data_IF_815843406876
#
_entry.id   IF_815843406876
#
_cell.length_a   1.000
_cell.length_b   1.000
_cell.length_c   1.000
_cell.angle_alpha   90.00
_cell.angle_beta   90.00
_cell.angle_gamma   90.00
#
_symmetry.space_group_name_H-M   'P 1'
#
loop_
_entity.id
_entity.type
_entity.pdbx_description
1 polymer ?
#
# COMPACT_ATOMS: atom_id res chain seq x y z
N UNK A 1 49.51 -44.54 -16.03
CA UNK A 1 48.84 -44.81 -15.26
C UNK A 1 49.06 -43.59 -14.03
N UNK A 2 47.58 -43.12 -14.33
CA UNK A 2 47.13 -42.27 -12.63
C UNK A 2 47.43 -43.13 -11.42
N UNK A 3 48.19 -42.58 -10.26
CA UNK A 3 47.53 -43.53 -9.34
C UNK A 3 47.08 -42.07 -8.83
N UNK A 4 45.58 -42.47 -7.88
CA UNK A 4 45.02 -41.78 -7.39
C UNK A 4 45.59 -41.68 -5.65
N UNK A 5 45.55 -40.44 -4.77
CA UNK A 5 45.77 -40.43 -3.58
C UNK A 5 44.59 -40.66 -2.45
N UNK A 6 44.44 -42.14 -2.16
CA UNK A 6 42.93 -42.25 -1.61
C UNK A 6 43.45 -41.44 0.22
N UNK A 7 43.39 -40.53 0.29
CA UNK A 7 42.87 -39.98 1.93
C UNK A 7 42.15 -40.52 2.83
N UNK A 8 42.18 -41.66 3.62
CA UNK A 8 41.27 -41.70 4.61
C UNK A 8 41.52 -41.14 5.77
N UNK A 9 41.07 -39.98 6.14
CA UNK A 9 41.30 -39.10 6.77
C UNK A 9 39.41 -39.21 7.85
N UNK A 10 39.90 -40.27 9.15
CA UNK A 10 38.91 -40.49 10.22
C UNK A 10 38.26 -38.81 10.24
N UNK A 11 36.58 -38.71 10.22
CA UNK A 11 36.15 -37.94 10.22
C UNK A 11 35.66 -37.19 11.37
N UNK A 12 35.89 -37.63 12.40
CA UNK A 12 35.21 -37.50 13.80
C UNK A 12 36.97 -36.88 14.85
N UNK A 13 37.58 -36.34 14.16
CA UNK A 13 38.31 -35.24 15.03
C UNK A 13 38.20 -33.86 14.59
N UNK A 14 36.99 -33.26 14.29
CA UNK A 14 36.78 -31.97 13.69
C UNK A 14 35.68 -31.67 14.18
N UNK A 15 34.81 -32.42 15.41
CA UNK A 15 33.47 -31.86 16.24
C UNK A 15 34.20 -31.48 17.67
N UNK A 16 35.46 -31.83 17.68
CA UNK A 16 35.67 -31.71 19.06
C UNK A 16 35.91 -29.87 19.29
N UNK A 17 35.93 -29.18 18.27
CA UNK A 17 36.61 -27.52 18.49
C UNK A 17 35.21 -27.01 18.37
N UNK A 18 34.54 -26.98 17.89
CA UNK A 18 33.11 -25.81 17.29
C UNK A 18 32.34 -25.89 18.30
N UNK A 19 32.29 -27.26 19.51
CA UNK A 19 31.69 -26.91 20.53
C UNK A 19 31.86 -26.11 20.97
N UNK A 20 32.69 -24.97 21.68
CA UNK A 20 33.87 -24.58 22.64
C UNK A 20 33.53 -22.61 22.10
N UNK A 21 32.77 -22.43 20.56
CA UNK A 21 32.98 -21.07 20.35
C UNK A 21 31.10 -20.42 20.30
N UNK A 22 30.71 -21.61 20.33
CA UNK A 22 28.90 -21.46 20.68
C UNK A 22 28.56 -21.26 21.97
N UNK A 23 29.72 -22.18 22.76
CA UNK A 23 28.85 -22.31 24.08
C UNK A 23 29.60 -21.28 25.00
N UNK A 24 30.55 -20.55 24.29
CA UNK A 24 31.30 -18.95 24.67
C UNK A 24 29.88 -17.68 25.04
N UNK A 25 29.15 -17.99 23.59
CA UNK A 25 28.18 -17.04 23.56
C UNK A 25 26.72 -17.42 24.36
N UNK A 26 26.24 -18.49 24.33
CA UNK A 26 24.75 -19.19 24.89
C UNK A 26 25.68 -18.81 26.77
N UNK A 27 26.60 -18.69 27.09
CA UNK A 27 26.76 -18.34 28.27
C UNK A 27 27.08 -17.50 29.10
N UNK A 28 27.46 -16.38 28.04
CA UNK A 28 27.40 -14.91 28.53
C UNK A 28 26.22 -13.89 29.12
N UNK A 29 24.80 -14.42 28.37
CA UNK A 29 23.77 -13.74 28.60
C UNK A 29 22.61 -14.69 28.67
N UNK A 30 22.03 -15.44 29.97
CA UNK A 30 21.43 -16.26 30.51
C UNK A 30 19.48 -16.64 30.29
N UNK A 31 19.80 -16.37 28.76
CA UNK A 31 18.24 -15.81 28.47
C UNK A 31 17.90 -16.14 26.85
N UNK A 32 17.87 -16.83 25.94
CA UNK A 32 17.26 -17.16 24.88
C UNK A 32 16.33 -15.91 24.42
N UNK A 33 16.54 -14.64 23.94
CA UNK A 33 15.89 -13.78 23.11
C UNK A 33 15.19 -13.96 22.14
N UNK A 34 13.92 -15.11 22.38
CA UNK A 34 12.94 -14.85 20.94
C UNK A 34 11.88 -14.02 21.13
N UNK A 35 12.38 -13.37 19.69
CA UNK A 35 11.10 -12.46 19.77
C UNK A 35 10.20 -13.04 18.84
N UNK A 36 9.15 -12.65 19.05
CA UNK A 36 7.88 -13.31 18.25
C UNK A 36 7.82 -12.81 17.21
N UNK A 37 8.05 -14.10 16.39
CA UNK A 37 8.05 -13.81 14.76
C UNK A 37 6.62 -13.24 14.24
N UNK A 38 5.91 -13.06 14.82
CA UNK A 38 4.14 -12.43 14.30
C UNK A 38 4.53 -11.06 14.89
N UNK A 39 4.53 -10.34 15.35
CA UNK A 39 5.20 -9.12 15.46
C UNK A 39 6.29 -8.41 14.98
N UNK A 40 6.96 -8.84 13.98
CA UNK A 40 8.36 -8.89 13.18
C UNK A 40 7.67 -8.62 12.02
N UNK A 41 7.19 -7.62 11.37
CA UNK A 41 6.89 -7.55 9.74
C UNK A 41 7.80 -6.79 9.03
N UNK A 42 7.42 -6.58 7.60
CA UNK A 42 8.32 -6.59 6.90
C UNK A 42 8.64 -5.25 6.99
N UNK A 43 7.58 -4.01 7.60
CA UNK A 43 7.81 -2.79 7.54
C UNK A 43 8.25 -1.90 9.38
N UNK A 44 8.24 -2.84 9.96
CA UNK A 44 8.60 -2.72 11.40
C UNK A 44 10.09 -2.30 11.95
N UNK A 45 10.64 -1.50 12.37
CA UNK A 45 11.52 -0.69 12.78
C UNK A 45 11.59 -1.47 14.40
N UNK A 46 12.64 -2.55 14.37
CA UNK A 46 13.16 -3.41 15.73
C UNK A 46 14.28 -2.61 16.36
N UNK A 47 14.30 -2.09 17.60
CA UNK A 47 15.07 -1.64 18.02
C UNK A 47 15.56 -2.29 19.57
N UNK A 48 16.73 -2.39 20.34
CA UNK A 48 17.35 -3.08 21.13
C UNK A 48 17.83 -1.78 22.03
N UNK A 49 17.23 -1.18 23.22
CA UNK A 49 17.35 -0.21 23.78
C UNK A 49 18.06 -0.99 25.11
N UNK A 50 19.40 -0.37 25.62
CA UNK A 50 19.41 -0.81 26.81
C UNK A 50 19.58 0.81 28.32
N UNK A 51 19.01 0.21 29.35
CA UNK A 51 18.35 1.36 29.66
C UNK A 51 19.74 1.25 31.15
N UNK A 52 20.65 1.35 30.98
CA UNK A 52 21.70 1.51 31.94
C UNK A 52 22.37 0.12 32.21
N UNK A 53 23.31 -0.54 32.64
CA UNK A 53 23.82 -1.47 33.17
C UNK A 53 23.79 -2.74 33.18
N UNK A 54 21.81 -2.94 33.21
CA UNK A 54 21.36 -4.09 34.22
C UNK A 54 19.93 -4.18 33.45
N UNK A 55 19.33 -3.24 32.76
CA UNK A 55 18.18 -3.67 31.71
C UNK A 55 18.41 -3.20 30.54
N UNK A 56 17.55 -3.97 29.67
CA UNK A 56 17.06 -3.88 28.19
C UNK A 56 15.91 -4.20 27.83
N UNK A 57 15.68 -3.33 26.58
CA UNK A 57 14.51 -3.53 25.76
C UNK A 57 14.61 -3.91 24.50
N UNK A 58 13.52 -4.37 23.97
CA UNK A 58 13.37 -4.49 22.79
C UNK A 58 11.97 -3.95 22.41
N UNK A 59 12.07 -3.00 21.45
CA UNK A 59 11.22 -1.78 20.94
C UNK A 59 10.62 -2.52 20.10
N UNK A 60 9.22 -1.85 19.15
CA UNK A 60 8.85 -2.03 18.16
C UNK A 60 8.26 -1.02 17.69
N UNK A 61 8.41 -0.39 16.36
CA UNK A 61 8.06 0.92 16.19
C UNK A 61 7.82 1.95 17.24
N UNK A 62 9.26 1.95 18.32
CA UNK A 62 8.91 2.77 19.16
C UNK A 62 8.36 1.99 20.55
N UNK A 63 7.25 1.04 20.38
CA UNK A 63 6.75 0.75 21.63
C UNK A 63 7.36 -0.36 22.24
N UNK A 64 7.64 -0.30 23.69
CA UNK A 64 8.37 -1.20 24.09
C UNK A 64 7.40 -3.01 24.23
N UNK A 65 8.13 -3.71 23.55
CA UNK A 65 7.67 -4.99 23.46
C UNK A 65 7.88 -5.95 24.53
N UNK A 66 9.29 -5.95 25.34
CA UNK A 66 9.71 -6.83 26.19
C UNK A 66 10.67 -6.16 27.16
N UNK A 67 10.81 -6.47 28.03
CA UNK A 67 12.87 -6.00 28.81
C UNK A 67 12.81 -7.40 29.73
N UNK A 68 14.19 -7.31 29.68
CA UNK A 68 14.63 -8.18 31.08
C UNK A 68 16.11 -7.13 32.01
N UNK A 69 15.68 -7.60 32.76
CA UNK A 69 16.96 -7.15 33.84
C UNK A 69 17.92 -8.29 33.88
N UNK A 70 19.29 -8.16 32.43
CA UNK A 70 20.32 -8.83 32.55
C UNK A 70 21.53 -8.17 32.79
N UNK A 71 22.21 -7.93 34.08
CA UNK A 71 23.42 -7.40 34.47
C UNK A 71 24.41 -7.51 33.57
N UNK A 72 25.03 -6.28 33.10
CA UNK A 72 26.10 -6.80 32.52
C UNK A 72 27.34 -5.92 32.99
N UNK A 73 28.44 -6.42 33.16
CA UNK A 73 29.82 -5.57 34.33
C UNK A 73 30.29 -4.67 32.76
N UNK A 74 29.49 -4.90 32.23
CA UNK A 74 30.58 -4.21 31.10
C UNK A 74 29.80 -4.16 29.67
N UNK A 75 30.03 -3.40 28.80
CA UNK A 75 29.67 -3.68 27.29
C UNK A 75 31.07 -4.02 26.95
N UNK A 76 31.43 -5.12 27.34
CA UNK A 76 32.67 -5.65 26.39
C UNK A 76 32.87 -5.21 25.33
N UNK A 77 34.71 -4.65 25.03
CA UNK A 77 34.75 -4.70 23.65
C UNK A 77 34.31 -5.65 22.39
N UNK A 78 33.20 -6.67 22.61
CA UNK A 78 32.69 -7.27 21.89
C UNK A 78 31.87 -6.46 20.32
N UNK A 79 32.71 -6.77 19.06
CA UNK A 79 32.33 -5.89 18.20
C UNK A 79 31.16 -5.85 17.94
N UNK A 80 30.53 -4.64 17.97
CA UNK A 80 28.79 -5.15 17.76
C UNK A 80 28.51 -5.42 16.27
N UNK A 81 28.75 -7.30 16.25
CA UNK A 81 28.41 -7.48 15.16
C UNK A 81 26.98 -7.85 14.72
N UNK A 82 26.28 -7.13 13.48
CA UNK A 82 25.48 -7.90 12.93
C UNK A 82 25.47 -9.08 12.37
N UNK A 83 25.45 -10.07 13.33
CA UNK A 83 25.51 -11.99 13.25
C UNK A 83 24.41 -11.95 11.83
N UNK A 84 24.70 -11.83 10.03
CA UNK A 84 24.18 -12.80 9.36
C UNK A 84 24.29 -13.87 10.49
N UNK A 85 23.14 -14.45 10.28
CA UNK A 85 22.92 -16.46 10.70
C UNK A 85 23.57 -17.20 9.67
N UNK A 86 24.59 -17.94 9.94
CA UNK A 86 25.20 -18.74 9.67
C UNK A 86 24.54 -19.73 10.12
N UNK A 87 23.18 -20.15 9.21
CA UNK A 87 22.08 -21.16 9.49
C UNK A 87 20.95 -21.52 8.87
N UNK A 88 21.66 -21.94 7.84
CA UNK A 88 20.67 -22.35 6.38
C UNK A 88 19.28 -21.71 6.38
N UNK A 89 18.90 -20.48 6.99
CA UNK A 89 17.87 -19.33 6.89
C UNK A 89 18.30 -18.19 6.02
N UNK A 90 18.30 -18.27 4.87
CA UNK A 90 19.17 -17.24 4.03
C UNK A 90 18.42 -15.95 4.18
N UNK A 91 18.55 -14.87 5.10
CA UNK A 91 17.70 -13.76 5.31
C UNK A 91 17.63 -12.85 4.29
N UNK A 92 16.90 -12.65 3.14
CA UNK A 92 16.32 -12.67 1.51
C UNK A 92 15.72 -10.83 2.28
N UNK A 93 16.05 -9.91 2.66
CA UNK A 93 16.03 -8.83 3.20
C UNK A 93 16.86 -7.75 2.63
N UNK A 94 16.53 -6.85 2.38
CA UNK A 94 17.04 -5.83 2.13
C UNK A 94 16.93 -4.57 2.74
N UNK A 95 18.13 -4.56 3.31
CA UNK A 95 18.66 -3.53 4.19
C UNK A 95 18.73 -2.32 3.39
N UNK A 96 17.53 -1.35 3.92
CA UNK A 96 17.77 -0.22 3.49
C UNK A 96 18.15 1.34 4.68
N UNK A 97 18.24 1.15 5.85
CA UNK A 97 18.99 1.68 6.30
C UNK A 97 19.43 0.90 8.17
N UNK A 98 20.51 1.11 8.15
CA UNK A 98 21.28 1.03 9.15
C UNK A 98 21.57 2.07 10.82
N UNK A 99 21.22 2.28 11.40
CA UNK A 99 21.07 3.53 12.41
C UNK A 99 21.56 2.61 14.06
N UNK A 100 22.82 3.00 14.32
CA UNK A 100 23.57 2.49 15.67
C UNK A 100 23.78 3.65 16.72
N UNK A 101 22.82 4.14 17.53
CA UNK A 101 22.92 5.49 18.36
C UNK A 101 22.61 4.99 20.08
N UNK A 102 23.42 5.68 20.57
CA UNK A 102 22.64 5.89 22.30
C UNK A 102 21.94 6.53 22.91
N UNK A 103 20.83 6.15 22.72
CA UNK A 103 19.43 6.47 24.06
C UNK A 103 18.68 7.37 23.14
N UNK A 104 17.30 6.87 23.06
CA UNK A 104 16.79 8.05 21.98
C UNK A 104 15.80 7.56 20.80
N UNK A 105 16.02 6.52 20.47
CA UNK A 105 15.29 6.16 19.18
C UNK A 105 14.50 5.12 19.06
N UNK A 106 14.02 5.06 20.64
CA UNK A 106 12.29 4.82 21.52
C UNK A 106 11.55 6.25 21.00
N UNK A 107 11.42 6.73 20.50
CA UNK A 107 10.42 8.00 20.61
C UNK A 107 9.86 7.95 19.11
N UNK A 108 8.55 8.23 18.87
CA UNK A 108 7.46 8.19 17.92
C UNK A 108 8.03 9.05 16.69
N UNK A 109 8.54 9.96 17.30
CA UNK A 109 9.53 10.96 16.53
C UNK A 109 10.31 10.64 15.39
N UNK A 110 11.23 9.56 16.06
CA UNK A 110 12.49 9.15 15.39
C UNK A 110 11.54 7.79 13.78
N UNK A 111 10.69 7.67 14.67
CA UNK A 111 9.63 6.82 13.41
C UNK A 111 9.43 7.40 12.23
N UNK A 112 8.79 8.30 12.57
CA UNK A 112 7.79 10.06 11.56
C UNK A 112 9.59 10.40 10.72
N UNK A 113 10.87 10.83 11.54
CA UNK A 113 12.10 11.13 10.77
C UNK A 113 12.53 10.03 9.58
N UNK A 114 12.39 9.19 10.40
CA UNK A 114 13.08 8.05 9.44
C UNK A 114 12.03 7.91 7.94
N UNK A 115 10.34 7.45 8.56
CA UNK A 115 9.34 7.64 7.42
C UNK A 115 9.90 9.08 6.25
N UNK A 116 9.96 10.17 7.13
CA UNK A 116 10.17 11.21 6.45
C UNK A 116 11.68 11.29 5.19
N UNK A 117 12.28 10.63 5.89
CA UNK A 117 13.48 10.43 4.90
C UNK A 117 13.53 9.28 3.94
N UNK A 118 12.80 8.22 4.48
CA UNK A 118 12.50 7.39 3.05
C UNK A 118 11.67 8.27 1.86
N UNK A 119 10.56 8.81 2.77
CA UNK A 119 9.73 9.86 1.71
C UNK A 119 10.49 10.41 0.53
N UNK A 120 11.63 11.61 1.43
CA UNK A 120 12.48 12.47 0.63
C UNK A 120 13.21 11.64 -0.74
N UNK A 121 13.94 10.44 -0.35
CA UNK A 121 14.27 9.44 -0.86
C UNK A 121 13.59 9.04 -2.11
N UNK A 122 12.52 9.14 -2.06
CA UNK A 122 11.68 8.53 -3.41
C UNK A 122 11.01 7.40 -3.40
N UNK A 123 11.25 6.64 -1.94
CA UNK A 123 11.59 5.38 -2.21
C UNK A 123 10.31 4.16 -1.92
N UNK A 124 9.11 5.07 -1.69
CA UNK A 124 8.06 4.66 -2.00
C UNK A 124 7.41 5.22 -3.72
N UNK A 125 7.70 5.90 -4.32
CA UNK A 125 7.14 6.54 -5.16
C UNK A 125 7.90 5.63 -6.55
N UNK A 126 9.42 5.23 -6.06
CA UNK A 126 10.56 4.62 -7.30
C UNK A 126 9.50 3.35 -8.07
N UNK A 127 9.17 2.67 -7.16
CA UNK A 127 8.21 1.33 -7.54
C UNK A 127 6.97 1.50 -8.59
N UNK A 128 6.49 3.11 -8.24
CA UNK A 128 5.46 3.58 -9.19
C UNK A 128 5.76 4.06 -10.41
N UNK A 129 7.03 4.87 -10.02
CA UNK A 129 7.22 5.32 -11.85
C UNK A 129 7.95 4.85 -11.99
N UNK A 130 8.93 3.48 -12.02
CA UNK A 130 9.29 2.41 -12.60
C UNK A 130 8.52 1.54 -13.53
N UNK A 131 6.78 1.97 -13.64
CA UNK A 131 5.53 1.50 -14.30
C UNK A 131 5.52 2.19 -15.18
N UNK A 132 5.99 3.19 -15.89
CA UNK A 132 5.71 4.49 -16.31
C UNK A 132 7.03 4.25 -17.80
N UNK A 133 6.49 4.55 -18.90
CA UNK A 133 7.58 4.92 -19.99
C UNK A 133 8.02 5.84 -20.62
N UNK A 134 6.86 7.10 -20.09
CA UNK A 134 6.99 8.41 -20.91
C UNK A 134 6.76 9.43 -20.38
N UNK A 135 6.64 9.57 -19.33
CA UNK A 135 6.43 10.49 -17.87
C UNK A 135 7.51 11.03 -18.10
N UNK A 136 7.10 12.99 -18.52
CA UNK A 136 7.63 14.14 -18.22
C UNK A 136 8.36 14.35 -16.98
N UNK A 137 9.41 15.25 -17.06
CA UNK A 137 9.89 15.68 -15.33
C UNK A 137 8.41 16.32 -14.67
N UNK A 138 7.70 17.11 -15.37
CA UNK A 138 6.94 17.24 -14.23
C UNK A 138 5.76 16.47 -13.97
N UNK A 139 5.64 15.61 -14.63
CA UNK A 139 4.60 14.33 -14.31
C UNK A 139 5.52 13.39 -13.14
N UNK A 140 6.65 13.45 -12.96
CA UNK A 140 7.45 12.54 -12.72
C UNK A 140 7.37 13.18 -11.00
N UNK A 141 7.73 14.45 -10.71
CA UNK A 141 7.57 15.12 -9.76
C UNK A 141 6.18 15.39 -9.19
N UNK A 142 5.11 15.29 -9.64
CA UNK A 142 3.44 15.67 -9.34
C UNK A 142 3.31 14.21 -8.79
N UNK A 143 4.04 12.93 -9.66
CA UNK A 143 3.50 11.53 -9.28
C UNK A 143 4.34 11.60 -7.77
N UNK A 144 5.77 11.83 -7.80
CA UNK A 144 6.34 11.83 -6.41
C UNK A 144 6.03 12.16 -5.10
N UNK A 145 5.34 13.65 -5.53
CA UNK A 145 5.19 14.43 -4.11
C UNK A 145 3.78 13.94 -4.11
N UNK A 146 2.77 13.84 -4.89
CA UNK A 146 1.39 12.81 -4.33
C UNK A 146 2.05 11.60 -4.06
N UNK A 147 2.39 10.62 -4.28
CA UNK A 147 3.00 9.36 -3.15
C UNK A 147 3.07 9.84 -2.23
N UNK A 148 4.18 10.73 -2.07
CA UNK A 148 4.82 10.72 -1.06
C UNK A 148 4.01 11.42 -0.21
N UNK A 149 3.35 12.58 -0.21
CA UNK A 149 1.76 12.99 0.70
C UNK A 149 1.08 12.05 1.30
N UNK A 150 0.57 11.04 0.21
CA UNK A 150 -0.63 10.03 0.81
C UNK A 150 -0.01 8.92 1.74
N UNK A 151 1.83 8.41 1.28
CA UNK A 151 2.24 7.77 2.31
C UNK A 151 2.41 8.73 3.37
N UNK A 152 2.77 9.69 3.69
CA UNK A 152 3.12 10.88 5.11
C UNK A 152 1.50 10.33 5.90
N UNK A 153 0.68 10.67 4.85
CA UNK A 153 -1.06 10.80 5.60
C UNK A 153 -0.98 9.38 5.83
N UNK A 154 -0.54 8.48 5.42
CA UNK A 154 -0.58 6.92 5.70
C UNK A 154 -2.27 6.24 4.79
N UNK A 155 -2.90 6.79 3.90
CA UNK A 155 -3.90 6.88 2.80
C UNK A 155 -3.30 5.62 1.97
N UNK A 156 -2.00 5.69 1.65
CA UNK A 156 -1.05 5.13 0.95
C UNK A 156 -1.45 3.92 0.73
N UNK A 157 -1.58 2.75 1.64
CA UNK A 157 -1.54 1.20 2.15
C UNK A 157 -3.65 1.15 2.01
N UNK A 158 -4.47 2.25 1.85
CA UNK A 158 -5.67 2.13 2.02
C UNK A 158 -6.33 2.00 0.40
N UNK A 159 -5.74 2.62 -0.62
CA UNK A 159 -5.63 2.12 -2.08
C UNK A 159 -5.77 1.04 -2.20
N UNK A 160 -6.62 0.36 -3.38
CA UNK A 160 -5.98 -1.01 -4.10
C UNK A 160 -5.86 -0.58 -5.33
N UNK A 161 -6.66 0.30 -5.68
CA UNK A 161 -5.76 0.83 -6.83
C UNK A 161 -5.89 2.39 -7.08
N UNK A 162 -5.28 3.38 -7.91
CA UNK A 162 -5.47 4.49 -8.18
C UNK A 162 -4.71 4.69 -10.08
N UNK A 163 -5.44 5.32 -10.46
CA UNK A 163 -5.48 5.88 -11.93
C UNK A 163 -5.44 7.29 -12.38
N UNK A 164 -4.34 7.84 -13.19
CA UNK A 164 -4.17 8.99 -13.46
C UNK A 164 -4.17 9.16 -14.78
N UNK A 165 -5.48 9.31 -15.29
CA UNK A 165 -5.98 9.46 -16.77
C UNK A 165 -5.68 10.75 -17.67
N UNK A 166 -4.66 11.22 -16.97
CA UNK A 166 -4.46 13.09 -17.07
C UNK A 166 -3.13 12.77 -17.81
N UNK A 167 -2.46 11.63 -17.65
CA UNK A 167 -0.78 11.70 -18.16
C UNK A 167 -1.02 11.08 -19.84
N UNK A 168 0.22 11.15 -20.49
CA UNK A 168 -0.01 10.50 -21.52
C UNK A 168 -0.06 9.64 -22.40
N UNK A 169 -0.60 9.15 -23.04
CA UNK A 169 -1.85 8.31 -23.56
C UNK A 169 -1.36 6.77 -23.51
N UNK A 170 0.08 6.82 -23.39
CA UNK A 170 0.43 5.47 -23.23
C UNK A 170 0.30 4.92 -21.72
N UNK A 171 0.87 5.88 -20.88
CA UNK A 171 0.68 5.74 -19.28
C UNK A 171 -0.54 6.41 -18.45
N UNK A 172 -1.43 6.68 -19.14
CA UNK A 172 -2.77 7.46 -18.76
C UNK A 172 -3.39 5.71 -18.42
N UNK A 173 -3.02 4.48 -18.88
CA UNK A 173 -4.11 3.59 -18.47
C UNK A 173 -3.27 2.72 -17.43
N UNK A 174 -2.19 2.73 -16.84
CA UNK A 174 -0.89 2.23 -16.18
C UNK A 174 -1.34 2.54 -14.73
N UNK A 175 -2.21 1.96 -13.99
CA UNK A 175 -2.18 2.30 -12.49
C UNK A 175 -1.42 2.64 -11.81
N UNK A 176 -1.28 3.05 -10.98
CA UNK A 176 -0.37 3.02 -9.45
C UNK A 176 0.47 1.86 -9.11
N UNK A 177 -0.95 1.21 -8.70
CA UNK A 177 -0.36 0.05 -7.67
C UNK A 177 0.14 -1.29 -8.55
N UNK A 178 -0.97 -1.57 -9.29
CA UNK A 178 -0.93 -3.21 -9.95
C UNK A 178 -1.10 -3.29 -11.53
N UNK A 179 -2.61 -2.63 -11.84
CA UNK A 179 -3.01 -2.71 -12.84
C UNK A 179 -3.22 -2.01 -14.03
N UNK A 180 -2.90 -2.43 -15.29
CA UNK A 180 -3.64 -1.81 -16.52
C UNK A 180 -4.36 -1.97 -16.97
N UNK A 181 -5.14 -0.80 -17.18
CA UNK A 181 -6.71 -0.61 -18.10
C UNK A 181 -6.26 -0.77 -19.32
N UNK A 182 -7.36 -1.01 -19.98
CA UNK A 182 -7.82 -0.90 -21.65
C UNK A 182 -8.83 -0.16 -22.02
N UNK A 183 -8.16 0.45 -23.22
CA UNK A 183 -9.47 1.78 -23.80
C UNK A 183 -10.28 0.52 -24.71
N UNK A 184 -11.70 0.95 -24.28
CA UNK A 184 -12.23 -0.33 -25.40
C UNK A 184 -13.26 0.49 -26.08
N UNK A 185 -13.26 0.08 -27.78
CA UNK A 185 -13.93 0.97 -28.74
C UNK A 185 -13.53 2.41 -28.79
N UNK A 186 -12.33 2.66 -28.30
CA UNK A 186 -11.54 4.40 -28.56
C UNK A 186 -11.52 5.27 -28.27
N UNK A 187 -12.02 5.80 -26.86
CA UNK A 187 -12.28 6.46 -26.33
C UNK A 187 -11.00 7.58 -26.66
N UNK A 188 -11.93 8.77 -26.71
CA UNK A 188 -10.67 9.61 -27.33
C UNK A 188 -9.88 10.71 -26.29
N UNK A 189 -8.55 10.40 -26.17
CA UNK A 189 -7.43 10.85 -25.26
C UNK A 189 -6.96 11.68 -25.30
N UNK A 190 -6.87 12.92 -24.69
CA UNK A 190 -5.78 14.29 -24.57
C UNK A 190 -5.33 14.50 -23.11
N UNK A 191 -4.66 15.62 -23.19
CA UNK A 191 -3.84 15.93 -21.95
C UNK A 191 -5.11 16.13 -20.67
N UNK A 192 -5.84 16.49 -20.56
CA UNK A 192 -7.40 16.22 -19.48
C UNK A 192 -8.11 15.03 -19.38
N UNK A 193 -7.54 14.26 -19.94
CA UNK A 193 -7.90 12.36 -19.28
C UNK A 193 -8.53 11.84 -20.97
N UNK A 194 -9.34 11.16 -20.61
CA UNK A 194 -10.17 10.40 -21.86
C UNK A 194 -11.74 11.50 -21.63
N UNK A 195 -12.21 10.79 -23.36
CA UNK A 195 -13.86 11.84 -22.84
C UNK A 195 -14.39 10.42 -24.04
N UNK A 196 -15.81 10.30 -23.21
CA UNK A 196 -16.04 9.07 -23.86
C UNK A 196 -17.60 9.39 -24.61
N UNK A 197 -18.07 8.67 -25.09
CA UNK A 197 -19.12 9.12 -25.65
C UNK A 197 -20.84 8.79 -25.07
N UNK A 198 -20.71 8.15 -23.86
CA UNK A 198 -21.17 7.49 -22.75
C UNK A 198 -22.32 6.72 -23.31
N UNK A 199 -21.94 5.58 -24.69
CA UNK A 199 -22.43 4.15 -24.78
C UNK A 199 -21.88 3.01 -25.36
N UNK A 200 -20.65 3.24 -25.94
CA UNK A 200 -19.74 2.07 -25.93
C UNK A 200 -18.16 2.66 -25.99
N UNK A 201 -17.87 3.53 -25.48
CA UNK A 201 -16.49 3.58 -25.62
C UNK A 201 -16.50 4.13 -24.07
N UNK A 202 -15.44 3.39 -22.92
CA UNK A 202 -15.13 2.97 -22.32
C UNK A 202 -13.92 2.60 -21.86
N UNK A 203 -13.01 3.09 -20.49
CA UNK A 203 -12.38 2.26 -19.81
C UNK A 203 -12.75 0.83 -19.00
N UNK A 204 -11.97 -0.24 -19.65
CA UNK A 204 -11.84 -1.35 -18.56
C UNK A 204 -10.84 -1.38 -17.64
N UNK A 205 -10.95 -0.91 -16.21
CA UNK A 205 -10.05 -0.92 -15.43
C UNK A 205 -8.99 -2.36 -15.20
N UNK A 206 -9.54 -3.43 -15.38
CA UNK A 206 -9.40 -4.72 -15.09
C UNK A 206 -8.73 -4.92 -13.78
N UNK A 207 -9.88 -4.09 -13.18
CA UNK A 207 -10.13 -4.38 -11.46
C UNK A 207 -11.06 -4.76 -11.12
N UNK A 208 -11.00 -6.08 -10.28
CA UNK A 208 -12.58 -6.74 -10.33
C UNK A 208 -12.44 -6.87 -8.55
N UNK A 209 -12.94 -6.30 -7.89
CA UNK A 209 -13.38 -5.61 -6.57
C UNK A 209 -13.14 -6.77 -5.61
N UNK A 210 -13.71 -8.11 -5.99
CA UNK A 210 -13.36 -9.55 -5.37
C UNK A 210 -12.13 -10.45 -5.65
N UNK A 211 -11.66 -10.17 -6.96
CA UNK A 211 -10.17 -10.37 -7.50
C UNK A 211 -8.56 -9.92 -5.90
N UNK A 212 -9.19 -8.64 -6.70
CA UNK A 212 -7.96 -7.46 -6.50
C UNK A 212 -8.20 -6.45 -5.08
N UNK A 213 -9.31 -6.18 -4.66
CA UNK A 213 -9.84 -5.47 -3.87
C UNK A 213 -9.30 -5.97 -2.21
N UNK A 214 -8.39 -5.47 -1.51
CA UNK A 214 -7.92 -6.12 -0.20
C UNK A 214 -8.63 -4.67 0.61
N UNK A 215 -8.49 -4.02 0.27
CA UNK A 215 -9.47 -2.64 0.76
C UNK A 215 -11.11 -2.60 1.23
N UNK A 216 -11.54 -2.48 -0.43
CA UNK A 216 -12.75 -2.44 -0.86
C UNK A 216 -13.48 -3.77 -0.86
N UNK A 217 -14.05 -3.48 0.76
CA UNK A 217 -14.83 -4.62 1.27
C UNK A 217 -15.95 -4.50 1.27
N UNK A 218 -16.82 -5.68 1.80
CA UNK A 218 -18.54 -5.70 1.47
C UNK A 218 -18.98 -4.29 2.14
N UNK A 219 -18.80 -3.94 3.33
CA UNK A 219 -18.89 -3.04 4.24
C UNK A 219 -18.10 -2.02 4.62
N UNK A 220 -17.07 -1.89 4.16
CA UNK A 220 -16.00 -0.82 3.80
C UNK A 220 -15.69 -0.81 2.41
N UNK A 221 -16.46 0.14 1.32
CA UNK A 221 -15.52 0.14 0.03
C UNK A 221 -15.26 1.58 0.47
N UNK A 222 -14.58 2.51 -0.77
CA UNK A 222 -14.54 3.40 -1.35
C UNK A 222 -14.27 3.53 -2.60
N UNK A 223 -14.88 4.69 -3.81
CA UNK A 223 -14.45 4.85 -4.77
C UNK A 223 -14.36 6.23 -5.18
N UNK A 224 -13.70 6.90 -6.25
CA UNK A 224 -14.13 8.53 -6.27
C UNK A 224 -13.36 8.09 -7.88
N UNK A 225 -13.79 9.80 -8.27
CA UNK A 225 -13.68 10.08 -9.49
C UNK A 225 -13.44 11.44 -9.89
N UNK A 226 -11.96 12.10 -10.22
CA UNK A 226 -12.37 13.64 -10.27
C UNK A 226 -12.41 13.83 -11.84
N UNK A 227 -13.45 14.63 -11.68
CA UNK A 227 -13.86 15.36 -12.82
C UNK A 227 -13.84 16.43 -13.72
N UNK A 228 -12.74 16.72 -14.84
CA UNK A 228 -12.71 18.28 -15.21
C UNK A 228 -13.62 18.71 -16.01
N UNK A 229 -14.05 18.04 -16.48
CA UNK A 229 -14.97 19.10 -17.55
C UNK A 229 -16.04 17.51 -17.74
N UNK A 230 -17.47 18.08 -17.29
CA UNK A 230 -18.88 17.19 -17.73
C UNK A 230 -19.27 18.16 -18.63
N UNK A 231 -19.03 17.14 -19.60
CA UNK A 231 -19.60 17.17 -21.18
C UNK A 231 -21.27 16.80 -21.65
N UNK A 232 -21.85 16.32 -20.48
CA UNK A 232 -23.07 15.38 -20.74
C UNK A 232 -24.02 15.89 -19.89
N UNK A 233 -25.41 15.79 -20.81
CA UNK A 233 -26.76 16.32 -20.53
C UNK A 233 -27.34 14.76 -20.60
N UNK A 234 -26.96 13.68 -20.34
CA UNK A 234 -27.40 12.63 -20.41
C UNK A 234 -26.25 11.31 -19.71
N UNK A 235 -26.42 9.95 -19.60
CA UNK A 235 -26.60 9.10 -18.66
C UNK A 235 -24.84 8.87 -18.58
N UNK A 236 -24.11 9.05 -17.97
CA UNK A 236 -22.77 8.84 -18.06
C UNK A 236 -21.99 8.08 -16.78
N UNK A 237 -21.79 6.73 -16.41
CA UNK A 237 -21.45 6.13 -15.26
C UNK A 237 -19.69 6.49 -15.29
N UNK A 238 -19.59 7.09 -14.29
CA UNK A 238 -18.01 7.75 -14.51
C UNK A 238 -17.48 7.00 -13.47
N UNK A 239 -17.50 5.97 -12.88
CA UNK A 239 -16.63 4.96 -12.44
C UNK A 239 -18.20 3.74 -12.10
N UNK A 240 -17.22 1.97 -12.39
CA UNK A 240 -17.31 1.05 -12.12
C UNK A 240 -19.15 0.46 -12.38
N UNK A 241 -19.78 0.89 -13.56
CA UNK A 241 -20.38 -0.37 -14.24
C UNK A 241 -20.28 -1.59 -14.21
N UNK A 242 -21.15 -2.21 -14.42
CA UNK A 242 -20.94 -3.26 -14.81
C UNK A 242 -21.83 -3.86 -15.95
N UNK A 243 -21.74 -4.85 -17.07
CA UNK A 243 -22.58 -5.10 -18.29
C UNK A 243 -23.86 -5.66 -18.29
N UNK A 244 -24.48 -5.89 -16.85
CA UNK A 244 -25.23 -6.61 -16.47
C UNK A 244 -25.56 -6.33 -15.20
N UNK A 245 -25.41 -5.54 -13.88
CA UNK A 245 -25.78 -4.99 -12.76
C UNK A 245 -24.92 -3.62 -12.30
N UNK A 246 -25.68 -2.78 -11.97
CA UNK A 246 -24.90 -1.58 -11.94
C UNK A 246 -24.50 -1.28 -9.78
N UNK A 247 -23.59 -2.55 -9.34
CA UNK A 247 -23.26 -2.53 -8.56
C UNK A 247 -22.35 -1.67 -7.72
N UNK A 248 -21.50 -1.37 -8.15
CA UNK A 248 -20.39 -0.07 -7.80
C UNK A 248 -20.73 1.06 -8.54
N UNK A 249 -21.88 2.08 -9.20
CA UNK A 249 -21.16 2.97 -10.18
C UNK A 249 -21.30 4.44 -9.54
N UNK A 250 -20.79 5.29 -10.06
CA UNK A 250 -21.39 6.53 -9.42
C UNK A 250 -21.71 6.83 -10.95
N UNK A 251 -23.24 7.59 -10.94
CA UNK A 251 -23.81 7.59 -12.34
C UNK A 251 -24.31 9.35 -12.23
N UNK A 252 -24.58 9.81 -13.28
CA UNK A 252 -25.62 11.01 -13.72
C UNK A 252 -26.79 10.87 -14.88
N UNK A 253 -27.92 10.86 -13.56
CA UNK A 253 -29.10 10.28 -14.66
C UNK A 253 -29.13 10.70 -16.35
N UNK A 254 -29.64 10.26 -17.06
CA UNK A 254 -29.78 10.89 -18.54
C UNK A 254 -31.66 11.54 -18.08
N UNK A 255 -31.24 12.17 -18.82
CA UNK A 255 -32.84 13.34 -18.78
C UNK A 255 -32.89 13.58 -17.19
N UNK A 256 -32.17 13.88 -16.50
CA UNK A 256 -32.46 14.53 -15.15
C UNK A 256 -30.89 14.89 -14.73
N UNK A 257 -30.74 16.25 -15.20
CA UNK A 257 -29.47 16.70 -15.01
C UNK A 257 -29.02 16.80 -13.46
N UNK A 258 -29.67 17.53 -12.80
CA UNK A 258 -29.91 17.79 -11.32
C UNK A 258 -29.62 16.46 -10.50
N UNK A 259 -29.21 15.08 -10.79
CA UNK A 259 -29.69 14.46 -10.17
C UNK A 259 -28.05 12.68 -10.23
N UNK A 260 -27.41 13.16 -8.98
CA UNK A 260 -26.31 11.72 -9.26
C UNK A 260 -26.53 10.75 -8.45
N UNK A 261 -26.60 9.65 -8.69
CA UNK A 261 -26.22 8.37 -8.32
C UNK A 261 -25.00 7.75 -7.97
N UNK A 262 -24.84 6.89 -6.54
CA UNK A 262 -24.38 5.80 -6.63
C UNK A 262 -24.59 5.19 -5.85
N UNK A 263 -23.81 3.53 -6.18
CA UNK A 263 -23.94 2.71 -5.97
C UNK A 263 -22.79 2.05 -5.72
N UNK A 264 -22.66 0.96 -4.33
CA UNK A 264 -21.63 0.33 -3.91
C UNK A 264 -22.20 -0.43 -3.23
N UNK A 265 -21.77 -2.11 -3.84
CA UNK A 265 -22.24 -3.18 -3.08
C UNK A 265 -23.82 -3.29 -3.02
N UNK A 266 -24.73 -2.90 -3.56
CA UNK A 266 -26.16 -2.67 -3.57
C UNK A 266 -26.69 -3.24 -4.64
N UNK A 267 -28.33 -3.58 -3.89
CA UNK A 267 -29.49 -3.83 -4.99
C UNK A 267 -30.53 -3.10 -4.70
N UNK A 268 -30.80 -1.42 -5.06
CA UNK A 268 -31.62 -0.72 -4.90
C UNK A 268 -30.61 0.77 -4.73
N UNK A 269 -31.17 1.97 -4.87
CA UNK A 269 -30.17 3.02 -5.41
C UNK A 269 -30.28 4.12 -4.87
N UNK A 270 -28.98 4.53 -4.73
CA UNK A 270 -28.98 6.10 -4.01
C UNK A 270 -28.90 7.44 -5.04
N UNK A 271 -29.49 8.35 -4.59
CA UNK A 271 -30.00 9.85 -5.31
C UNK A 271 -29.36 10.88 -4.09
N UNK A 272 -28.70 11.82 -5.20
CA UNK A 272 -28.93 13.25 -4.52
C UNK A 272 -30.18 13.88 -4.51
N UNK A 273 -30.49 14.75 -4.07
CA UNK A 273 -31.79 15.62 -4.28
C UNK A 273 -31.03 16.76 -4.88
N UNK A 274 -31.34 17.33 -6.04
CA UNK A 274 -31.29 18.32 -7.05
C UNK A 274 -29.78 19.30 -7.32
N UNK A 275 -28.91 18.25 -7.69
CA UNK A 275 -27.30 18.33 -7.21
C UNK A 275 -26.76 17.67 -8.88
N UNK A 276 -26.39 18.46 -9.46
CA UNK A 276 -25.16 18.08 -11.00
C UNK A 276 -23.84 17.80 -10.65
N UNK A 277 -23.32 17.04 -11.77
CA UNK A 277 -21.85 17.03 -11.94
C UNK A 277 -21.25 18.17 -12.16
N UNK A 278 -20.46 18.71 -11.31
CA UNK A 278 -19.70 20.47 -11.16
C UNK A 278 -18.22 19.81 -12.14
N UNK A 279 -17.66 20.73 -13.10
CA UNK A 279 -16.45 20.59 -13.87
C UNK A 279 -15.30 21.23 -12.53
N UNK A 280 -14.11 20.38 -13.00
CA UNK A 280 -12.69 20.21 -11.88
C UNK A 280 -13.12 19.81 -10.34
N UNK A 281 -14.04 18.84 -10.09
CA UNK A 281 -14.38 18.31 -8.58
C UNK A 281 -14.36 16.96 -8.50
N UNK A 282 -13.70 16.71 -7.13
CA UNK A 282 -14.06 15.03 -6.99
C UNK A 282 -15.03 14.62 -6.59
N UNK A 283 -15.18 13.76 -6.80
CA UNK A 283 -16.53 13.48 -6.18
C UNK A 283 -16.40 11.76 -5.78
N UNK A 284 -16.66 11.59 -4.45
CA UNK A 284 -16.40 10.17 -3.36
C UNK A 284 -17.50 9.50 -3.13
N UNK A 285 -18.06 8.06 -3.28
CA UNK A 285 -18.74 7.65 -2.41
C UNK A 285 -17.42 6.85 -1.59
N UNK A 286 -18.51 6.37 -0.18
CA UNK A 286 -18.27 5.82 0.64
C UNK A 286 -18.97 4.91 1.00
N UNK A 287 -18.96 3.66 1.55
CA UNK A 287 -19.79 2.97 1.89
C UNK A 287 -19.13 2.06 3.39
N UNK A 288 -19.97 2.00 4.27
CA UNK A 288 -19.87 1.58 5.74
C UNK A 288 -20.80 0.19 5.44
N UNK A 289 -20.89 -0.37 6.90
CA UNK A 289 -22.21 -1.48 6.75
C UNK A 289 -23.80 -1.05 6.93
N UNK A 290 -24.21 0.05 7.20
CA UNK A 290 -24.94 0.61 7.25
C UNK A 290 -25.57 1.73 6.45
N UNK A 291 -24.26 2.56 5.94
CA UNK A 291 -24.61 3.87 5.38
C UNK A 291 -23.53 3.98 3.80
N UNK A 292 -24.20 4.75 2.66
CA UNK A 292 -23.72 5.64 1.64
C UNK A 292 -23.52 6.77 1.95
N UNK A 293 -22.76 7.36 1.59
CA UNK A 293 -22.35 8.91 1.61
C UNK A 293 -21.44 9.27 0.75
N UNK A 294 -21.86 10.47 -0.10
CA UNK A 294 -21.27 10.83 -0.86
C UNK A 294 -21.03 12.29 -0.84
N UNK A 295 -19.35 12.25 -1.43
CA UNK A 295 -18.89 13.48 -1.17
C UNK A 295 -18.32 14.47 -2.58
N UNK A 296 -18.33 15.53 -2.17
CA UNK A 296 -17.76 16.85 -3.49
C UNK A 296 -16.81 17.34 -3.07
N UNK A 297 -15.34 17.06 -3.14
CA UNK A 297 -14.16 18.28 -2.55
C UNK A 297 -13.95 17.95 -1.44
N UNK A 298 -14.30 16.74 -0.62
CA UNK A 298 -14.18 16.17 0.73
C UNK A 298 -15.35 16.74 1.54
N UNK A 299 -16.28 17.51 0.98
CA UNK A 299 -17.58 18.16 1.65
C UNK A 299 -18.36 16.72 1.61
N UNK A 300 -19.37 16.21 2.43
CA UNK A 300 -20.40 15.61 2.50
C UNK A 300 -21.90 16.25 1.50
N UNK A 301 -22.06 15.46 0.59
CA UNK A 301 -23.40 15.98 -0.33
C UNK A 301 -24.70 15.74 -0.22
N UNK A 302 -24.28 13.89 0.28
CA UNK A 302 -25.41 13.57 0.60
C UNK A 302 -25.18 12.23 1.64
N UNK A 303 -26.38 11.56 2.65
CA UNK A 303 -26.01 10.28 2.75
C UNK A 303 -27.30 9.55 2.92
N UNK A 304 -27.09 7.98 3.69
CA UNK A 304 -28.65 7.38 3.11
C UNK A 304 -27.91 5.71 4.33
N UNK A 305 -28.98 5.42 4.41
CA UNK A 305 -29.32 4.16 5.43
C UNK A 305 -29.47 2.94 4.48
N UNK A 306 -28.18 2.22 3.65
CA UNK A 306 -28.19 1.27 2.75
C UNK A 306 -27.12 -0.12 3.23
N UNK A 307 -27.89 -0.88 3.74
CA UNK A 307 -27.06 -2.10 3.61
C UNK A 307 -26.08 -2.54 2.77
N UNK A 308 -25.32 -3.36 2.61
CA UNK A 308 -24.43 -3.79 1.88
C UNK A 308 -25.20 -4.80 1.46
N UNK A 309 -24.83 -6.07 -0.12
CA UNK A 309 -25.47 -6.84 -0.16
C UNK A 309 -24.92 -8.06 -1.24
N UNK A 310 -23.94 -7.58 -1.90
CA UNK A 310 -22.63 -8.33 -2.71
C UNK A 310 -21.68 -7.30 -2.77
N UNK A 311 -20.56 -8.04 -3.25
CA UNK A 311 -19.65 -7.81 -3.77
C UNK A 311 -19.64 -8.51 -5.37
N UNK A 312 -19.33 -7.07 -6.55
CA UNK A 312 -19.09 -7.87 -7.82
C UNK A 312 -18.09 -8.37 -8.11
N UNK A 313 -17.69 -9.89 -8.80
CA UNK A 313 -16.97 -10.68 -9.64
C UNK A 313 -16.72 -10.16 -10.35
N UNK A 314 -16.54 -9.06 -11.39
CA UNK A 314 -16.32 -8.14 -12.77
C UNK A 314 -15.63 -7.10 -12.20
N UNK A 315 -15.06 -6.71 -13.18
CA UNK A 315 -14.28 -5.81 -13.53
C UNK A 315 -15.02 -4.52 -12.84
N UNK A 316 -14.23 -3.24 -13.11
CA UNK A 316 -14.77 -2.05 -12.71
C UNK A 316 -14.88 -1.01 -14.59
N UNK A 317 -15.64 -0.83 -14.57
CA UNK A 317 -15.99 0.04 -16.27
C UNK A 317 -15.86 1.93 -16.20
N UNK A 318 -15.23 2.43 -16.62
CA UNK A 318 -14.92 4.16 -16.39
C UNK A 318 -15.70 4.38 -17.98
N UNK A 319 -16.80 5.43 -17.89
CA UNK A 319 -17.58 5.90 -18.92
C UNK A 319 -18.40 4.96 -19.89
N UNK A 320 -18.47 3.72 -19.15
CA UNK A 320 -19.65 3.36 -19.85
C UNK A 320 -20.98 2.69 -19.46
#
# INVERSE_FOLDING_TARGET
KMSTLNIQGNSNTLIGNHTNILKKFAAANNGNLTLDGTKVGNDNLVGVQRTGATSWKTLVNGVQERSSSIASSSIGTAEFMFGSRQGSSNWNGILSTLIIGGGGINQPAHYTNHLNLLIELGVFATPVLDRFSALTQTETDAITNFINQEVRDGNWGLYDEFFCFSLNATDALVGFKSKTATNVNAATHDINGFTFDGVDQYIDSNFNPTADGVNYQLDNAFFGVFLNNNLSPALAALAAATNTDDLSSLLQVAGDPVTIRAYINKAAEFTTSEKSFENVSLYCAAKNATNLQMFENGISISSDVIAAQNITNSNMYIGA
#
